data_IF_548154426943
#
_entry.id   IF_548154426943
#
_cell.length_a   1.000
_cell.length_b   1.000
_cell.length_c   1.000
_cell.angle_alpha   90.00
_cell.angle_beta   90.00
_cell.angle_gamma   90.00
#
_symmetry.space_group_name_H-M   'P 1'
#
loop_
_entity.id
_entity.type
_entity.pdbx_description
1 polymer ?
#
# COMPACT_ATOMS: atom_id res chain seq x y z
N UNK A 1 7.46 -24.37 3.04
CA UNK A 1 6.15 -23.65 2.46
C UNK A 1 6.41 -21.88 2.72
N UNK A 2 7.17 -21.02 2.03
CA UNK A 2 6.74 -19.52 2.63
C UNK A 2 6.08 -19.40 2.63
N UNK A 3 5.75 -18.24 4.11
CA UNK A 3 3.87 -18.08 4.01
C UNK A 3 4.18 -16.73 3.50
N UNK A 4 2.47 -16.20 2.79
CA UNK A 4 2.58 -14.91 2.14
C UNK A 4 1.16 -14.29 3.46
N UNK A 5 1.39 -12.42 2.53
CA UNK A 5 0.29 -12.13 3.18
C UNK A 5 -0.79 -11.72 2.46
N UNK A 6 -1.87 -11.38 1.83
CA UNK A 6 -2.99 -11.03 1.62
C UNK A 6 -3.46 -9.99 2.08
N UNK A 7 -3.04 -9.04 1.60
CA UNK A 7 -4.14 -7.56 2.30
C UNK A 7 -5.31 -7.33 1.87
N UNK A 8 -6.51 -7.35 2.00
CA UNK A 8 -7.61 -6.87 1.88
C UNK A 8 -8.39 -5.60 2.31
N UNK A 9 -8.65 -4.85 0.94
CA UNK A 9 -8.58 -3.18 1.09
C UNK A 9 -9.66 -3.00 0.45
N UNK A 10 -10.96 -2.18 1.11
CA UNK A 10 -12.48 -1.81 0.56
C UNK A 10 -11.97 -0.71 -0.45
N UNK A 11 -12.20 -0.51 -1.62
CA UNK A 11 -12.48 0.40 -2.74
C UNK A 11 -13.78 0.95 -3.40
N UNK A 12 -13.98 1.65 -3.31
CA UNK A 12 -14.75 2.50 -3.72
C UNK A 12 -15.42 2.57 -5.53
N UNK A 13 -14.28 2.61 -6.19
CA UNK A 13 -13.65 2.08 -7.75
C UNK A 13 -12.61 1.35 -8.19
N UNK A 14 -12.69 0.14 -8.46
CA UNK A 14 -12.07 -0.95 -8.82
C UNK A 14 -10.91 -0.64 -9.68
N UNK A 15 -11.40 0.09 -11.26
CA UNK A 15 -10.63 0.55 -12.00
C UNK A 15 -9.62 2.33 -11.65
N UNK A 16 -9.82 2.51 -10.96
CA UNK A 16 -9.30 3.79 -10.53
C UNK A 16 -7.99 3.42 -9.36
N UNK A 17 -8.59 2.33 -8.27
CA UNK A 17 -7.42 1.88 -7.62
C UNK A 17 -6.99 0.97 -8.06
N UNK A 18 -7.09 0.37 -9.23
CA UNK A 18 -6.07 -0.52 -9.87
C UNK A 18 -4.86 0.00 -10.29
N UNK A 19 -5.54 1.45 -11.25
CA UNK A 19 -4.57 2.14 -12.48
C UNK A 19 -3.77 2.81 -10.83
N UNK A 20 -3.60 3.28 -9.62
CA UNK A 20 -2.99 3.66 -8.60
C UNK A 20 -2.35 2.72 -7.97
N UNK A 21 -2.64 1.23 -7.94
CA UNK A 21 -1.27 0.12 -7.35
C UNK A 21 -0.64 0.34 -8.57
N UNK A 22 -0.86 -0.35 -9.65
CA UNK A 22 0.05 -0.36 -11.14
C UNK A 22 1.02 0.82 -11.47
N UNK A 23 1.07 2.28 -10.90
CA UNK A 23 1.90 3.25 -10.97
C UNK A 23 2.77 2.89 -10.09
N UNK A 24 2.64 2.02 -8.63
CA UNK A 24 3.54 2.71 -7.61
C UNK A 24 4.23 1.00 -7.97
N UNK A 25 4.00 0.63 -8.84
CA UNK A 25 5.27 -0.91 -9.49
C UNK A 25 3.91 -1.94 -9.11
N UNK A 26 2.73 -2.47 -8.50
CA UNK A 26 1.99 -3.48 -8.40
C UNK A 26 1.65 -4.20 -9.87
N UNK A 27 1.53 -5.39 -9.87
CA UNK A 27 1.57 -6.13 -10.80
C UNK A 27 -0.04 -6.84 -10.35
N UNK A 28 -1.26 -6.63 -11.67
CA UNK A 28 -2.37 -7.35 -11.59
C UNK A 28 -2.12 -8.93 -11.59
N UNK A 29 -2.51 -9.48 -10.69
CA UNK A 29 -2.92 -10.89 -11.04
C UNK A 29 -3.98 -11.57 -11.72
N UNK A 30 -4.09 -11.66 -12.97
CA UNK A 30 -5.62 -11.65 -13.40
C UNK A 30 -6.15 -13.18 -13.46
N UNK A 31 -5.37 -14.23 -12.63
CA UNK A 31 -6.33 -15.53 -11.87
C UNK A 31 -6.94 -15.07 -11.46
N UNK A 32 -6.38 -13.75 -10.11
CA UNK A 32 -7.12 -13.69 -8.91
C UNK A 32 -7.90 -12.60 -8.75
N UNK A 33 -8.13 -11.92 -10.14
CA UNK A 33 -9.16 -10.62 -10.46
C UNK A 33 -10.27 -10.89 -11.14
N UNK A 34 -11.45 -10.48 -10.54
CA UNK A 34 -12.59 -10.51 -11.31
C UNK A 34 -13.09 -8.91 -11.25
N UNK A 35 -14.95 -8.65 -11.73
CA UNK A 35 -15.24 -7.78 -11.66
C UNK A 35 -15.57 -6.95 -10.20
N UNK A 36 -15.40 -7.77 -8.91
CA UNK A 36 -15.60 -7.66 -8.01
C UNK A 36 -14.04 -7.18 -6.95
N UNK A 37 -12.89 -7.62 -7.52
CA UNK A 37 -11.91 -7.36 -7.01
C UNK A 37 -10.59 -7.64 -8.54
N UNK A 38 -9.28 -6.90 -7.73
CA UNK A 38 -8.12 -6.84 -8.28
C UNK A 38 -7.00 -7.50 -7.14
N UNK A 39 -5.93 -8.28 -7.61
CA UNK A 39 -5.31 -9.39 -7.45
C UNK A 39 -4.04 -8.31 -7.44
N UNK A 40 -3.16 -7.61 -6.33
CA UNK A 40 -1.88 -6.50 -6.94
C UNK A 40 -0.84 -7.34 -6.28
N UNK A 41 -0.10 -7.58 -7.25
CA UNK A 41 1.61 -8.20 -6.33
C UNK A 41 1.94 -7.24 -6.28
N UNK A 42 2.39 -6.96 -4.88
CA UNK A 42 4.27 -6.17 -4.54
C UNK A 42 5.29 -7.31 -4.59
N UNK A 43 4.91 -8.45 -4.47
CA UNK A 43 6.42 -9.46 -4.05
C UNK A 43 5.51 -11.08 -3.98
N UNK A 44 6.16 -11.98 -4.87
CA UNK A 44 6.02 -13.37 -3.92
C UNK A 44 5.31 -13.64 -3.01
N UNK A 45 5.09 -12.84 -1.74
CA UNK A 45 4.76 -13.20 -0.59
C UNK A 45 3.95 -11.85 -0.27
N UNK A 46 3.96 -11.10 -1.04
CA UNK A 46 2.82 -9.79 -0.33
C UNK A 46 2.05 -9.72 -1.54
N UNK A 47 0.43 -9.77 -1.19
CA UNK A 47 -0.52 -9.33 -2.48
C UNK A 47 -1.36 -8.39 -1.70
N UNK A 48 -2.26 -7.54 -2.26
CA UNK A 48 -2.87 -6.61 -1.69
C UNK A 48 -4.40 -6.69 -2.95
N UNK A 49 -5.80 -7.06 -2.07
CA UNK A 49 -6.54 -7.48 -2.81
C UNK A 49 -7.68 -6.47 -2.53
N UNK A 50 -7.66 -5.79 -3.73
CA UNK A 50 -8.39 -4.63 -3.93
C UNK A 50 -10.00 -5.03 -3.86
N UNK A 51 -11.39 -4.88 -2.94
CA UNK A 51 -12.38 -4.99 -3.62
C UNK A 51 -13.20 -4.35 -3.18
N UNK A 52 -14.30 -4.38 -3.85
CA UNK A 52 -15.49 -3.94 -3.94
C UNK A 52 -16.07 -3.72 -2.71
N UNK A 53 -16.87 -2.41 -2.51
CA UNK A 53 -17.64 -2.48 -0.91
C UNK A 53 -18.59 -3.45 -0.78
N UNK A 54 -19.26 -4.33 -1.89
CA UNK A 54 -20.28 -5.21 -2.08
C UNK A 54 -19.67 -6.43 -1.86
N UNK A 55 -18.20 -6.79 -2.35
CA UNK A 55 -17.28 -8.15 -2.19
C UNK A 55 -16.90 -8.04 -0.49
N UNK A 56 -16.09 -6.69 -0.33
CA UNK A 56 -16.32 -6.58 1.05
C UNK A 56 -16.88 -6.93 2.53
N UNK A 57 -18.35 -6.62 2.00
CA UNK A 57 -19.26 -7.01 2.89
C UNK A 57 -19.89 -8.11 3.16
N UNK A 58 -19.27 -8.85 2.25
CA UNK A 58 -19.33 -10.47 2.07
C UNK A 58 -18.42 -11.27 3.16
N UNK A 59 -16.97 -10.40 3.46
CA UNK A 59 -16.16 -11.24 4.57
C UNK A 59 -16.59 -10.89 5.81
N UNK A 60 -17.31 -9.93 6.21
CA UNK A 60 -17.38 -9.05 7.19
C UNK A 60 -18.28 -8.33 7.07
N UNK A 61 -18.77 -8.08 8.69
CA UNK A 61 -20.11 -7.11 9.18
C UNK A 61 -19.45 -5.56 9.87
N UNK A 62 -18.39 -6.17 9.87
CA UNK A 62 -17.63 -4.83 10.93
C UNK A 62 -17.76 -3.48 9.89
N UNK A 63 -18.23 -1.93 9.91
CA UNK A 63 -17.77 -0.97 9.55
C UNK A 63 -16.47 -0.62 8.60
N UNK A 64 -16.77 -0.35 7.24
CA UNK A 64 -15.58 0.25 6.79
C UNK A 64 -15.41 1.51 7.43
N UNK A 65 -14.03 1.74 7.40
CA UNK A 65 -13.52 3.49 8.43
C UNK A 65 -13.95 4.40 7.39
N UNK A 66 -14.76 5.73 7.86
CA UNK A 66 -13.98 6.66 6.78
C UNK A 66 -12.65 6.86 6.28
N UNK A 67 -12.34 8.01 5.21
CA UNK A 67 -11.67 8.08 4.66
C UNK A 67 -10.71 9.16 5.40
N UNK A 68 -11.33 9.60 6.86
CA UNK A 68 -10.40 10.35 7.61
C UNK A 68 -9.78 9.12 8.98
N UNK A 69 -9.93 8.20 8.89
CA UNK A 69 -9.74 7.49 9.69
C UNK A 69 -8.28 6.47 9.13
N UNK A 70 -7.58 5.84 9.74
CA UNK A 70 -6.31 4.46 9.98
C UNK A 70 -7.12 3.64 10.63
N UNK A 71 -7.24 2.30 9.83
CA UNK A 71 -7.39 1.15 11.16
C UNK A 71 -6.03 0.58 11.33
N UNK A 72 -5.08 1.03 10.09
CA UNK A 72 -3.60 0.32 10.04
C UNK A 72 -2.85 1.13 9.44
N UNK A 73 -1.41 1.24 9.38
CA UNK A 73 -0.36 1.64 8.35
C UNK A 73 0.66 0.70 7.62
N UNK A 74 0.57 0.35 6.53
CA UNK A 74 1.13 -1.06 5.42
C UNK A 74 2.33 -0.44 5.39
N UNK A 75 3.62 -0.76 6.02
CA UNK A 75 4.95 -0.18 5.38
C UNK A 75 5.89 -1.11 4.35
N UNK A 76 5.98 -0.60 3.01
CA UNK A 76 6.79 -1.04 1.64
C UNK A 76 7.90 -1.16 1.83
N UNK A 77 8.34 -2.12 2.05
CA UNK A 77 10.27 -1.70 1.76
C UNK A 77 10.32 -1.52 0.55
N UNK A 78 11.68 -1.02 0.20
CA UNK A 78 12.27 -0.26 -0.94
C UNK A 78 13.82 -0.61 -0.81
N UNK A 79 14.10 -0.53 -1.40
CA UNK A 79 15.34 -1.11 -2.10
C UNK A 79 16.93 0.33 -2.13
N UNK A 80 16.37 1.40 -2.31
CA UNK A 80 16.95 3.13 -1.77
C UNK A 80 15.63 4.14 -1.64
N UNK A 81 16.44 5.00 -0.99
CA UNK A 81 15.61 6.12 -0.87
C UNK A 81 15.20 7.21 -1.76
N UNK A 82 15.90 6.91 -2.91
CA UNK A 82 15.29 7.40 -4.26
C UNK A 82 14.27 6.32 -5.14
N UNK A 83 14.16 5.02 -4.02
CA UNK A 83 12.75 4.69 -4.35
C UNK A 83 11.68 5.05 -3.54
N UNK A 84 11.71 5.59 -2.44
CA UNK A 84 10.78 6.10 -1.59
C UNK A 84 10.24 7.06 -2.11
N UNK A 85 10.91 7.97 -2.61
CA UNK A 85 10.96 8.97 -3.44
C UNK A 85 10.22 9.17 -4.78
N UNK A 86 10.70 8.19 -5.66
CA UNK A 86 9.72 7.81 -6.53
C UNK A 86 8.12 7.73 -6.46
N UNK A 87 8.21 5.78 -5.52
CA UNK A 87 6.80 5.72 -5.00
C UNK A 87 6.12 7.08 -4.75
N UNK A 88 6.60 7.50 -3.83
CA UNK A 88 6.01 9.00 -2.95
C UNK A 88 4.82 9.92 -4.18
N UNK A 89 6.27 10.16 -5.07
CA UNK A 89 6.06 10.95 -6.29
C UNK A 89 4.90 10.69 -6.99
N UNK A 90 4.86 9.17 -7.31
CA UNK A 90 3.50 8.79 -8.20
C UNK A 90 2.52 8.85 -7.53
N UNK A 91 2.10 8.73 -6.36
CA UNK A 91 1.24 9.15 -5.55
C UNK A 91 0.29 9.81 -5.77
N UNK A 92 0.80 11.41 -5.54
CA UNK A 92 -0.29 12.24 -6.06
C UNK A 92 -0.98 12.65 -7.93
N UNK A 93 0.24 12.05 -8.76
CA UNK A 93 -0.47 12.06 -10.19
C UNK A 93 -2.01 11.23 -10.31
N UNK A 94 -1.88 10.10 -9.39
CA UNK A 94 -3.15 8.72 -9.48
C UNK A 94 -4.20 9.25 -8.12
N UNK A 95 -3.97 10.26 -8.13
CA UNK A 95 -5.12 10.53 -7.11
C UNK A 95 -5.18 10.19 -5.35
N UNK A 96 -4.19 9.78 -5.14
CA UNK A 96 -3.50 9.83 -3.68
C UNK A 96 -2.64 11.43 -2.88
N UNK A 97 -2.49 11.02 -1.91
CA UNK A 97 -1.92 11.53 -1.08
C UNK A 97 -0.96 11.25 -0.27
N UNK A 98 0.28 12.44 -1.29
CA UNK A 98 1.45 12.13 -0.80
C UNK A 98 1.89 12.75 0.37
N UNK A 99 3.18 12.30 1.21
CA UNK A 99 3.31 13.49 2.74
C UNK A 99 2.27 13.41 3.50
N UNK A 100 1.28 12.72 4.02
CA UNK A 100 0.56 12.82 4.76
C UNK A 100 0.75 13.18 6.18
N UNK A 101 2.22 12.46 6.40
CA UNK A 101 2.78 12.77 7.76
C UNK A 101 4.07 13.35 7.22
N UNK A 102 4.86 14.07 7.84
CA UNK A 102 6.18 14.64 7.63
C UNK A 102 7.33 13.49 7.48
N UNK A 103 8.22 13.60 6.56
CA UNK A 103 9.23 12.91 5.61
C UNK A 103 9.63 12.81 7.50
N UNK A 104 10.22 11.64 7.56
CA UNK A 104 11.53 10.44 8.28
C UNK A 104 12.72 10.41 7.66
N UNK A 105 13.34 11.03 8.14
CA UNK A 105 14.71 10.95 7.97
C UNK A 105 16.06 10.58 9.08
N UNK A 106 16.41 9.49 9.45
CA UNK A 106 17.01 9.24 10.68
C UNK A 106 18.35 8.69 10.38
N UNK A 107 18.59 9.14 8.64
CA UNK A 107 20.26 8.57 7.97
C UNK A 107 20.33 7.16 8.21
N UNK A 108 19.96 6.06 9.07
CA UNK A 108 19.65 4.60 8.66
C UNK A 108 18.50 3.86 8.38
N UNK A 109 17.37 5.03 8.21
CA UNK A 109 15.77 4.84 7.84
C UNK A 109 15.59 6.10 7.24
N UNK A 110 14.91 6.10 6.12
CA UNK A 110 14.13 6.92 5.49
C UNK A 110 12.67 6.09 4.98
N UNK A 111 11.70 6.93 5.18
CA UNK A 111 10.47 6.73 4.82
C UNK A 111 9.39 8.26 4.92
N UNK A 112 8.71 7.71 3.94
CA UNK A 112 7.88 8.71 3.80
C UNK A 112 6.33 8.32 3.33
N UNK A 113 5.12 8.82 4.65
CA UNK A 113 4.00 8.23 4.12
C UNK A 113 2.77 8.47 3.59
N UNK A 114 2.04 8.01 2.83
CA UNK A 114 0.74 8.11 2.14
C UNK A 114 -0.06 7.97 2.31
N UNK A 115 -1.59 7.93 1.61
CA UNK A 115 -2.75 7.68 0.93
C UNK A 115 -3.31 7.46 -0.24
N UNK A 116 -3.62 6.34 -0.29
CA UNK A 116 -4.23 6.03 -2.03
C UNK A 116 -5.63 6.68 -1.37
N UNK A 117 -6.25 6.12 -2.91
CA UNK A 117 -7.96 7.22 -3.38
C UNK A 117 -8.74 6.86 -2.41
N UNK A 118 -8.41 5.91 -1.55
CA UNK A 118 -9.69 5.16 -0.43
C UNK A 118 -9.41 5.31 0.83
N UNK A 119 -7.98 6.19 1.18
CA UNK A 119 -8.04 6.42 2.25
C UNK A 119 -6.71 5.50 2.90
N UNK A 120 -6.55 4.95 2.77
CA UNK A 120 -5.52 3.80 3.33
C UNK A 120 -4.68 4.04 3.33
N UNK A 121 -3.82 3.96 4.68
CA UNK A 121 -2.53 4.68 4.92
C UNK A 121 -1.44 3.90 4.49
N UNK A 122 -0.05 3.74 4.03
CA UNK A 122 0.65 3.19 3.38
C UNK A 122 1.83 4.66 3.90
N UNK A 123 3.18 3.36 4.21
CA UNK A 123 4.10 4.12 3.83
C UNK A 123 5.54 3.36 3.03
N UNK A 124 6.21 4.39 2.38
CA UNK A 124 7.48 3.85 1.65
C UNK A 124 8.45 3.91 2.50
N UNK A 125 9.33 2.84 2.99
CA UNK A 125 10.34 2.62 3.83
C UNK A 125 11.76 2.12 2.95
N UNK A 126 12.86 2.89 3.46
CA UNK A 126 14.16 2.19 3.37
C UNK A 126 14.48 1.78 4.38
N UNK A 127 15.64 0.94 4.66
CA UNK A 127 16.26 0.79 5.92
C UNK A 127 17.77 0.44 5.16
N UNK A 128 19.19 1.52 5.74
CA UNK A 128 20.48 1.07 5.26
C UNK A 128 20.83 -0.80 5.54
N UNK A 129 20.93 -1.43 4.60
CA UNK A 129 21.59 -2.76 4.83
C UNK A 129 22.79 -2.38 5.81
N UNK A 130 23.55 -1.61 5.96
CA UNK A 130 24.77 -2.04 7.01
C UNK A 130 24.22 -0.96 8.27
N UNK A 131 23.24 -0.71 8.24
CA UNK A 131 23.08 -0.20 9.97
C UNK A 131 22.70 -1.07 11.11
N UNK A 132 23.38 -1.26 12.02
CA UNK A 132 23.23 -2.05 12.99
C UNK A 132 21.94 -1.45 13.94
N UNK A 133 20.99 -2.21 14.28
CA UNK A 133 19.85 -1.48 15.23
C UNK A 133 20.15 -1.20 15.79
N UNK A 134 19.71 -0.11 16.60
CA UNK A 134 20.25 -0.08 17.65
C UNK A 134 19.86 -0.79 18.96
N UNK A 135 20.89 -1.06 19.95
CA UNK A 135 20.33 -2.30 20.91
C UNK A 135 19.23 -1.34 21.80
N UNK A 136 18.47 -2.34 22.00
CA UNK A 136 17.32 -2.12 22.85
C UNK A 136 17.66 -1.99 24.18
#
# INVERSE_FOLDING_TARGET
MTRMIFVSLPVTELARAQAFYEALGFVNNPQFSDDGSACMVWSETIHVMLLTHAKWQGFTTRPIPPATASEVMLALSCESREDVDRMNGAVASRGGIADINPRQDLGFMYNRSFVDPDGHLWEAVWMDPAATPPSA
#
